data_IF_814564674163
#
_entry.id   IF_814564674163
#
_cell.length_a   1.000
_cell.length_b   1.000
_cell.length_c   1.000
_cell.angle_alpha   90.00
_cell.angle_beta   90.00
_cell.angle_gamma   90.00
#
_symmetry.space_group_name_H-M   'P 1'
#
loop_
_entity.id
_entity.type
_entity.pdbx_description
1 polymer ?
#
# COMPACT_ATOMS: atom_id res chain seq x y z
N UNK A 1 1.40 -13.54 -13.07
CA UNK A 1 1.05 -12.20 -12.53
C UNK A 1 0.44 -11.95 -11.41
N UNK A 2 -0.81 -13.12 -11.41
CA UNK A 2 -1.39 -13.20 -10.13
C UNK A 2 -1.01 -12.33 -8.90
N UNK A 3 0.47 -12.62 -8.54
CA UNK A 3 0.82 -11.52 -7.25
C UNK A 3 1.07 -10.22 -7.72
N UNK A 4 1.00 -10.02 -8.73
CA UNK A 4 1.03 -8.08 -8.93
C UNK A 4 -0.42 -7.59 -8.91
N UNK A 5 -1.41 -8.16 -9.37
CA UNK A 5 -2.38 -8.19 -9.35
C UNK A 5 -3.48 -8.32 -8.08
N UNK A 6 -2.88 -9.13 -6.82
CA UNK A 6 -3.40 -9.40 -5.43
C UNK A 6 -2.66 -8.06 -4.64
N UNK A 7 -1.68 -7.73 -4.74
CA UNK A 7 -0.84 -6.56 -4.13
C UNK A 7 -1.35 -5.51 -4.42
N UNK A 8 -1.91 -5.53 -6.09
CA UNK A 8 -2.68 -4.43 -6.07
C UNK A 8 -4.06 -4.17 -5.69
N UNK A 9 -4.67 -5.39 -5.32
CA UNK A 9 -6.25 -5.07 -4.76
C UNK A 9 -5.67 -5.00 -2.86
N UNK A 10 -4.70 -5.11 -2.60
CA UNK A 10 -4.62 -5.04 -1.00
C UNK A 10 -4.07 -3.67 -0.99
N UNK A 11 -3.43 -2.83 -2.12
CA UNK A 11 -3.12 -1.26 -1.73
C UNK A 11 -4.30 -0.38 -1.93
N UNK A 12 -4.83 -1.09 -3.08
CA UNK A 12 -6.90 -0.87 -3.05
C UNK A 12 -7.31 -0.59 -1.59
N UNK A 13 -7.50 -1.39 -1.32
CA UNK A 13 -8.10 -2.02 -0.11
C UNK A 13 -7.72 -1.40 0.99
N UNK A 14 -6.54 -1.00 1.59
CA UNK A 14 -5.59 -0.52 2.50
C UNK A 14 -5.64 1.26 2.51
N UNK A 15 -5.90 1.72 0.90
CA UNK A 15 -6.06 2.78 0.72
C UNK A 15 -7.30 3.91 1.12
N UNK A 16 -8.67 2.46 0.62
CA UNK A 16 -10.06 2.64 0.69
C UNK A 16 -9.89 3.08 2.42
N UNK A 17 -9.54 1.86 3.23
CA UNK A 17 -9.90 2.00 4.51
C UNK A 17 -8.91 3.45 5.44
N UNK A 18 -7.51 3.60 5.10
CA UNK A 18 -6.97 5.08 5.04
C UNK A 18 -7.93 6.25 5.25
N UNK A 19 -8.53 6.53 3.59
CA UNK A 19 -9.18 7.49 3.46
C UNK A 19 -10.51 7.44 4.78
N UNK A 20 -11.06 6.24 4.96
CA UNK A 20 -12.15 6.10 5.50
C UNK A 20 -11.87 6.43 7.20
N UNK A 21 -10.77 6.34 7.31
CA UNK A 21 -10.20 6.87 8.69
C UNK A 21 -9.90 8.15 8.72
N UNK A 22 -8.83 8.73 7.63
CA UNK A 22 -8.74 10.23 7.95
C UNK A 22 -10.31 10.99 8.25
N UNK A 23 -11.17 10.86 6.79
CA UNK A 23 -12.55 10.93 7.23
C UNK A 23 -13.13 11.35 8.59
N UNK A 24 -13.20 10.19 9.43
CA UNK A 24 -13.70 10.14 10.67
C UNK A 24 -13.22 10.60 12.06
N UNK A 25 -11.71 11.46 11.47
CA UNK A 25 -10.82 11.91 12.21
C UNK A 25 -10.38 13.32 12.36
N UNK A 26 -10.42 13.91 13.44
CA UNK A 26 -9.68 15.65 13.37
C UNK A 26 -8.58 16.01 13.01
N UNK A 27 -7.73 14.30 13.58
CA UNK A 27 -6.16 15.00 13.29
C UNK A 27 -5.68 13.70 12.42
N UNK A 28 -5.09 13.81 11.30
CA UNK A 28 -4.00 13.13 10.57
C UNK A 28 -2.61 12.46 11.51
N UNK A 29 -2.69 12.72 12.39
CA UNK A 29 -1.83 12.28 13.66
C UNK A 29 -2.55 11.74 14.90
N UNK A 30 -3.68 11.16 14.43
CA UNK A 30 -4.91 10.04 15.09
C UNK A 30 -3.76 9.19 15.29
N UNK A 31 -3.53 8.02 16.30
CA UNK A 31 -3.14 6.75 16.45
C UNK A 31 -3.00 5.92 15.23
N UNK A 32 -4.72 6.17 15.41
CA UNK A 32 -4.98 5.17 14.09
C UNK A 32 -4.83 5.25 12.67
N UNK A 33 -4.92 6.46 12.20
CA UNK A 33 -4.48 7.63 11.08
C UNK A 33 -3.03 6.96 10.90
N UNK A 34 -1.98 6.81 11.67
CA UNK A 34 -0.73 6.61 11.73
C UNK A 34 -0.65 5.19 11.59
N UNK A 35 -0.97 4.31 12.05
CA UNK A 35 -0.64 2.80 11.68
C UNK A 35 -1.75 2.29 10.58
N UNK A 36 -2.60 2.48 10.38
CA UNK A 36 -3.16 2.05 8.81
C UNK A 36 -2.69 3.09 7.82
N UNK A 37 -1.64 3.80 7.70
CA UNK A 37 -0.48 4.59 6.68
C UNK A 37 0.65 4.02 6.67
N UNK A 38 1.14 3.46 7.74
CA UNK A 38 2.29 2.77 8.25
C UNK A 38 1.69 1.51 7.15
N UNK A 39 1.04 0.50 7.70
CA UNK A 39 0.29 -0.75 7.05
C UNK A 39 0.34 -0.58 5.32
N UNK A 40 -0.32 0.35 5.11
CA UNK A 40 0.06 1.21 3.73
C UNK A 40 1.21 1.23 2.96
N UNK A 41 2.11 1.92 3.51
CA UNK A 41 3.63 2.01 3.40
C UNK A 41 4.39 0.49 3.08
N UNK A 42 3.93 -0.35 3.95
CA UNK A 42 4.62 -1.76 3.98
C UNK A 42 4.09 -2.58 2.56
N UNK A 43 3.41 -2.53 1.82
CA UNK A 43 2.53 -2.95 1.04
C UNK A 43 3.25 -2.25 -0.15
N UNK A 44 3.26 -0.67 -0.18
CA UNK A 44 3.51 -0.41 -1.47
C UNK A 44 5.21 -0.41 -0.98
N UNK A 45 5.80 -0.38 -0.26
CA UNK A 45 7.33 -1.07 -0.67
C UNK A 45 7.62 -2.53 -1.21
N UNK A 46 6.78 -3.72 -0.60
CA UNK A 46 6.73 -4.83 -1.32
C UNK A 46 6.15 -4.95 -3.04
N UNK A 47 4.85 -3.88 -2.91
CA UNK A 47 5.43 -3.87 -4.45
C UNK A 47 5.84 -3.41 -5.18
N UNK A 48 6.73 -2.24 -4.91
CA UNK A 48 7.84 -1.57 -5.60
C UNK A 48 8.88 -2.68 -5.83
N UNK A 49 9.32 -3.21 -4.86
CA UNK A 49 10.50 -4.51 -5.05
C UNK A 49 10.20 -5.70 -6.01
N UNK A 50 9.02 -5.83 -6.36
CA UNK A 50 8.60 -6.88 -7.25
C UNK A 50 8.22 -6.29 -8.66
N UNK A 51 8.13 -5.09 -8.77
CA UNK A 51 8.03 -4.25 -10.49
C UNK A 51 9.68 -4.10 -10.31
N UNK A 52 10.45 -4.08 -9.25
CA UNK A 52 12.10 -3.41 -9.57
C UNK A 52 12.75 -4.81 -10.14
N UNK A 53 12.23 -5.88 -9.28
CA UNK A 53 12.35 -7.15 -9.59
C UNK A 53 12.26 -7.69 -10.93
N UNK A 54 11.44 -7.53 -11.37
CA UNK A 54 10.68 -7.28 -12.97
C UNK A 54 11.56 -6.73 -14.12
N UNK A 55 11.69 -5.55 -13.58
CA UNK A 55 12.26 -4.78 -14.58
C UNK A 55 13.66 -5.18 -14.84
N UNK A 56 14.30 -5.58 -14.01
CA UNK A 56 15.55 -6.20 -13.56
C UNK A 56 15.69 -7.77 -14.75
N UNK A 57 14.75 -8.64 -14.25
CA UNK A 57 14.27 -9.47 -15.17
C UNK A 57 13.71 -9.65 -17.14
N UNK A 58 13.87 -8.57 -17.08
CA UNK A 58 13.62 -7.80 -18.36
C UNK A 58 14.12 -7.50 -19.24
N UNK A 59 16.09 -7.15 -18.45
CA UNK A 59 17.02 -6.58 -19.58
C UNK A 59 17.96 -7.56 -19.90
N UNK A 60 17.83 -9.13 -19.32
CA UNK A 60 18.30 -10.21 -19.06
C UNK A 60 18.01 -11.12 -20.49
#
# INVERSE_FOLDING_TARGET
MVKIEDILREIEALRVELVKAIENKKSLLDPDIVRESQKLDLILNEYNKMIEQKMQNVKD
#
